data_IF_888540921147
#
_entry.id   IF_888540921147
#
_cell.length_a   1.000
_cell.length_b   1.000
_cell.length_c   1.000
_cell.angle_alpha   90.00
_cell.angle_beta   90.00
_cell.angle_gamma   90.00
#
_symmetry.space_group_name_H-M   'P 1'
#
loop_
_entity.id
_entity.type
_entity.pdbx_description
1 polymer ?
#
# COMPACT_ATOMS: atom_id res chain seq x y z
N UNK A 1 17.35 -1.27 2.20
CA UNK A 1 17.58 -0.06 2.76
C UNK A 1 18.50 0.75 3.64
N UNK A 2 18.94 -0.12 4.28
CA UNK A 2 19.79 0.14 5.63
C UNK A 2 21.21 0.38 4.65
N UNK A 3 21.88 -0.69 4.19
CA UNK A 3 22.50 -0.74 3.16
C UNK A 3 22.53 1.07 2.50
N UNK A 4 21.80 1.39 1.54
CA UNK A 4 21.55 2.10 0.69
C UNK A 4 22.04 3.96 1.99
N UNK A 5 21.29 3.60 3.36
CA UNK A 5 21.43 4.42 4.17
C UNK A 5 22.70 4.84 4.50
N UNK A 6 23.35 3.54 4.80
CA UNK A 6 25.06 3.36 5.29
C UNK A 6 25.71 4.02 4.20
N UNK A 7 25.29 3.45 2.78
CA UNK A 7 26.65 4.62 1.71
C UNK A 7 26.08 5.97 1.89
N UNK A 8 24.72 6.67 1.96
CA UNK A 8 24.61 7.70 1.97
C UNK A 8 25.38 8.46 2.88
N UNK A 9 25.57 7.83 4.68
CA UNK A 9 26.14 8.14 5.53
C UNK A 9 27.31 8.53 5.21
N UNK A 10 28.05 7.26 4.64
CA UNK A 10 29.65 7.21 4.27
C UNK A 10 30.14 8.59 3.33
N UNK A 11 28.50 8.83 1.93
CA UNK A 11 29.55 9.94 1.37
C UNK A 11 29.39 11.08 1.93
N UNK A 12 28.45 11.89 2.98
CA UNK A 12 27.93 12.76 3.05
C UNK A 12 29.09 13.05 4.69
N UNK A 13 29.38 11.91 5.00
CA UNK A 13 30.78 11.81 6.02
C UNK A 13 32.18 11.95 5.77
N UNK A 14 32.39 11.87 4.50
CA UNK A 14 33.49 11.97 3.39
C UNK A 14 33.40 13.29 3.04
N UNK A 15 31.99 13.90 2.72
CA UNK A 15 32.16 14.70 2.26
C UNK A 15 32.28 16.28 3.12
N UNK A 16 32.01 15.91 4.57
CA UNK A 16 31.94 16.99 5.90
C UNK A 16 33.30 17.01 6.39
N UNK A 17 34.04 16.16 5.99
CA UNK A 17 35.47 15.51 6.58
C UNK A 17 36.46 16.09 5.36
N UNK A 18 36.20 16.15 4.04
CA UNK A 18 37.07 17.06 2.84
C UNK A 18 36.66 18.80 3.68
N UNK A 19 35.35 19.38 3.88
CA UNK A 19 35.44 20.64 3.64
C UNK A 19 35.67 20.96 5.18
N UNK A 20 36.16 19.68 6.25
CA UNK A 20 36.84 20.43 7.75
C UNK A 20 38.47 20.97 7.66
N UNK A 21 39.00 20.21 6.69
CA UNK A 21 40.56 20.37 5.93
C UNK A 21 40.36 21.57 5.00
N UNK A 22 39.69 21.85 4.39
CA UNK A 22 40.21 23.15 3.50
C UNK A 22 39.35 24.78 4.12
N UNK A 23 40.31 25.92 3.76
CA UNK A 23 39.24 26.74 4.33
C UNK A 23 38.15 27.44 3.27
N UNK A 24 37.39 27.55 3.40
CA UNK A 24 36.34 27.79 2.20
C UNK A 24 36.45 29.76 2.31
N UNK A 25 36.48 30.43 3.24
CA UNK A 25 36.28 31.54 3.43
C UNK A 25 37.38 32.53 2.57
N UNK A 26 36.47 33.73 1.86
CA UNK A 26 37.42 34.16 0.82
C UNK A 26 38.13 35.25 1.76
N UNK A 27 39.34 35.08 1.25
CA UNK A 27 40.67 35.84 1.20
C UNK A 27 40.28 37.72 1.25
N UNK A 28 39.97 37.86 2.37
CA UNK A 28 39.91 39.40 2.85
C UNK A 28 41.59 40.26 1.64
N UNK A 29 40.99 40.62 0.49
CA UNK A 29 42.87 40.94 0.12
C UNK A 29 43.52 42.19 0.99
N UNK A 30 44.50 41.96 1.10
CA UNK A 30 45.43 43.02 2.62
C UNK A 30 45.95 43.44 0.97
N UNK A 31 46.02 44.78 1.05
CA UNK A 31 46.95 45.67 0.10
C UNK A 31 48.20 45.71 -0.14
N UNK A 32 48.76 44.76 1.03
CA UNK A 32 50.52 44.85 0.73
C UNK A 32 51.29 43.95 0.11
N UNK A 33 51.98 45.06 -0.39
CA UNK A 33 53.00 44.86 -1.63
C UNK A 33 54.21 44.02 -1.15
N UNK A 34 54.28 43.11 -0.02
CA UNK A 34 55.13 42.42 0.22
C UNK A 34 54.80 40.59 0.24
N UNK A 35 53.57 40.54 -0.25
CA UNK A 35 53.04 38.76 -0.32
C UNK A 35 53.48 38.17 -1.40
N UNK A 36 54.36 37.05 -1.61
CA UNK A 36 54.64 36.51 -2.84
C UNK A 36 53.41 35.52 -2.56
N UNK A 37 53.36 34.74 -3.88
CA UNK A 37 52.57 33.71 -4.11
C UNK A 37 51.57 34.16 -4.79
N UNK A 38 51.35 34.19 -6.39
CA UNK A 38 50.29 34.47 -7.08
C UNK A 38 49.83 33.28 -7.67
N UNK A 39 50.49 32.24 -7.76
CA UNK A 39 50.61 30.46 -8.18
C UNK A 39 49.43 30.07 -7.47
N UNK A 40 49.66 30.03 -5.76
CA UNK A 40 48.95 29.52 -5.14
C UNK A 40 47.57 29.82 -4.58
N UNK A 41 47.46 31.02 -5.48
CA UNK A 41 46.21 31.71 -4.81
C UNK A 41 44.94 31.42 -5.65
N UNK A 42 45.21 30.84 -7.21
CA UNK A 42 44.48 30.09 -8.05
C UNK A 42 44.28 28.63 -7.42
N UNK A 43 44.95 28.16 -7.16
CA UNK A 43 45.10 26.64 -6.46
C UNK A 43 43.59 26.69 -5.35
N UNK A 44 44.22 27.58 -4.22
CA UNK A 44 43.43 27.69 -3.30
C UNK A 44 41.92 28.69 -3.95
N UNK A 45 41.88 29.01 -4.97
CA UNK A 45 40.47 29.77 -5.43
C UNK A 45 39.75 28.44 -5.97
N UNK A 46 40.56 27.98 -6.47
CA UNK A 46 39.47 26.08 -7.51
C UNK A 46 39.06 25.53 -6.14
N UNK A 47 40.36 24.98 -5.09
CA UNK A 47 39.90 24.23 -3.61
C UNK A 47 38.49 25.09 -3.06
N UNK A 48 38.59 25.90 -2.68
CA UNK A 48 37.01 26.63 -2.43
C UNK A 48 36.25 26.83 -3.25
N UNK A 49 36.06 26.90 -4.79
CA UNK A 49 35.33 26.48 -5.63
C UNK A 49 34.69 25.33 -5.97
N UNK A 50 35.28 23.94 -5.51
CA UNK A 50 35.16 22.89 -5.07
C UNK A 50 34.54 22.24 -3.98
N UNK A 51 35.01 22.74 -3.28
CA UNK A 51 34.68 22.82 -1.80
C UNK A 51 33.40 23.27 -1.34
N UNK A 52 32.79 24.70 -2.13
CA UNK A 52 31.35 24.76 -2.31
C UNK A 52 30.38 24.29 -2.77
N UNK A 53 30.87 23.43 -4.18
CA UNK A 53 30.26 22.71 -4.51
C UNK A 53 29.98 21.10 -4.00
N UNK A 54 30.72 20.88 -3.53
CA UNK A 54 31.11 19.61 -2.69
C UNK A 54 29.91 19.58 -1.48
N UNK A 55 29.87 21.20 -0.64
CA UNK A 55 28.72 21.07 0.15
C UNK A 55 27.25 21.31 -0.34
N UNK A 56 27.72 22.12 -1.05
CA UNK A 56 26.01 22.21 -1.71
C UNK A 56 25.24 20.66 -2.04
N UNK A 57 26.07 19.73 -3.10
CA UNK A 57 26.23 18.62 -3.25
C UNK A 57 25.80 18.10 -2.41
N UNK A 58 25.97 17.97 -1.24
CA UNK A 58 26.06 17.02 -0.10
C UNK A 58 24.82 17.05 0.97
N UNK A 59 24.58 18.78 0.79
CA UNK A 59 23.60 19.11 1.41
C UNK A 59 21.81 18.48 0.61
N UNK A 60 22.30 18.99 -0.57
CA UNK A 60 20.93 18.57 -1.49
C UNK A 60 20.97 17.09 -1.44
N UNK A 61 22.18 16.13 -1.58
CA UNK A 61 21.52 14.54 -1.61
C UNK A 61 21.41 14.19 -0.15
N UNK A 62 21.43 14.66 0.99
CA UNK A 62 20.67 14.91 2.19
C UNK A 62 19.23 15.12 2.00
N UNK A 63 18.69 15.82 1.40
CA UNK A 63 17.87 16.71 1.49
C UNK A 63 16.16 15.16 0.22
N UNK A 64 17.17 15.44 -0.51
CA UNK A 64 16.72 14.24 -1.51
C UNK A 64 16.44 12.88 -1.33
N UNK A 65 17.55 12.34 -0.49
CA UNK A 65 17.57 11.41 0.63
C UNK A 65 16.17 10.91 1.35
N UNK A 66 16.44 12.35 2.06
CA UNK A 66 15.19 12.34 2.85
C UNK A 66 13.66 12.05 2.13
N UNK A 67 13.33 12.94 1.36
CA UNK A 67 12.40 13.05 0.39
C UNK A 67 11.74 11.16 -0.15
N UNK A 68 13.18 10.63 -0.59
CA UNK A 68 12.96 9.25 -1.13
C UNK A 68 12.18 8.46 -0.40
N UNK A 69 12.84 8.78 1.19
CA UNK A 69 12.73 7.74 2.06
C UNK A 69 11.20 8.05 2.43
N UNK A 70 10.86 9.57 2.65
CA UNK A 70 9.38 9.58 3.10
C UNK A 70 8.09 9.34 2.20
N UNK A 71 8.87 9.42 1.06
CA UNK A 71 7.50 8.58 -0.41
C UNK A 71 8.03 7.32 -0.56
N UNK A 72 9.25 6.72 -0.39
CA UNK A 72 8.84 4.62 0.05
C UNK A 72 8.20 4.60 1.20
N UNK A 73 8.09 5.25 2.26
CA UNK A 73 7.59 4.88 3.49
C UNK A 73 6.16 4.84 3.01
N UNK A 74 5.57 6.00 2.44
CA UNK A 74 4.25 6.42 1.85
C UNK A 74 3.94 5.11 1.19
N UNK A 75 4.62 4.84 0.09
CA UNK A 75 4.36 3.59 -0.54
C UNK A 75 4.17 2.02 0.12
N UNK A 76 5.18 1.89 0.88
CA UNK A 76 5.10 0.91 1.64
C UNK A 76 3.32 0.51 2.71
N UNK A 77 3.17 2.11 3.01
CA UNK A 77 1.90 1.93 3.58
C UNK A 77 1.15 1.53 2.68
N UNK A 78 0.78 2.27 1.65
CA UNK A 78 -0.29 1.97 0.95
C UNK A 78 -0.10 0.54 0.42
N UNK A 79 0.81 -0.04 -0.06
CA UNK A 79 0.74 -1.40 -0.29
C UNK A 79 -0.02 -2.18 0.67
N UNK A 80 0.94 -2.50 1.76
CA UNK A 80 0.49 -2.69 3.13
C UNK A 80 -0.91 -2.81 3.58
N UNK A 81 -1.39 -1.62 2.99
CA UNK A 81 -2.90 -1.18 3.41
C UNK A 81 -3.96 -1.81 2.00
N UNK A 82 -3.80 -1.81 1.31
CA UNK A 82 -4.08 -2.56 -0.33
C UNK A 82 -3.76 -4.18 -0.29
N UNK A 83 -2.82 -4.83 0.33
CA UNK A 83 -2.44 -5.91 1.00
C UNK A 83 -3.36 -6.48 1.83
N UNK A 84 -3.67 -6.25 2.90
CA UNK A 84 -4.43 -6.53 3.80
C UNK A 84 -6.07 -6.27 3.49
N UNK A 85 -6.19 -5.42 2.25
CA UNK A 85 -7.69 -5.39 1.94
C UNK A 85 -7.80 -6.47 1.36
N UNK A 86 -7.07 -6.98 0.48
CA UNK A 86 -7.26 -8.15 -0.87
C UNK A 86 -7.01 -9.96 -0.17
N UNK A 87 -6.28 -9.69 1.05
CA UNK A 87 -6.56 -10.53 2.08
C UNK A 87 -7.55 -10.94 3.17
N UNK A 88 -8.31 -9.43 3.36
CA UNK A 88 -9.65 -9.80 3.81
C UNK A 88 -10.85 -9.93 2.76
N UNK A 89 -10.61 -9.26 1.59
CA UNK A 89 -11.31 -9.62 0.20
C UNK A 89 -11.75 -11.47 0.00
N UNK A 90 -10.66 -11.60 -0.01
CA UNK A 90 -10.17 -13.47 -0.09
C UNK A 90 -10.76 -14.49 0.97
N UNK A 91 -10.95 -13.48 2.22
CA UNK A 91 -11.54 -14.53 3.25
C UNK A 91 -12.73 -14.12 2.99
N UNK A 92 -13.45 -13.09 2.93
CA UNK A 92 -14.52 -12.92 2.24
C UNK A 92 -15.76 -13.93 1.61
N UNK A 93 -14.42 -13.67 0.28
CA UNK A 93 -15.31 -14.51 -1.12
C UNK A 93 -15.39 -15.76 -0.62
N UNK A 94 -14.07 -16.63 0.01
CA UNK A 94 -14.55 -18.02 0.82
C UNK A 94 -15.79 -17.77 1.53
N UNK A 95 -16.37 -17.13 2.81
CA UNK A 95 -17.09 -16.97 3.31
C UNK A 95 -18.98 -17.14 2.62
N UNK A 96 -18.46 -16.63 1.58
CA UNK A 96 -19.74 -16.16 1.03
C UNK A 96 -20.13 -17.35 -0.19
N UNK A 97 -18.76 -17.92 -0.70
CA UNK A 97 -19.26 -19.29 -1.62
C UNK A 97 -19.66 -20.65 -0.73
N UNK A 98 -19.17 -20.42 0.92
CA UNK A 98 -19.69 -21.47 1.64
C UNK A 98 -21.29 -21.04 1.99
N UNK A 99 -21.62 -19.72 2.55
CA UNK A 99 -22.68 -19.43 2.62
C UNK A 99 -23.79 -19.92 1.47
N UNK A 100 -23.22 -19.44 0.50
CA UNK A 100 -24.65 -19.74 -0.48
C UNK A 100 -24.45 -21.22 -0.85
N UNK A 101 -23.54 -21.96 -0.85
CA UNK A 101 -23.83 -23.67 -1.04
C UNK A 101 -24.22 -23.92 -0.31
N UNK A 102 -24.23 -23.71 1.38
CA UNK A 102 -25.14 -24.00 2.42
C UNK A 102 -26.30 -23.73 2.45
N UNK A 103 -26.70 -22.48 1.71
CA UNK A 103 -27.86 -22.36 1.33
C UNK A 103 -28.46 -22.90 -0.18
N UNK A 104 -28.12 -23.21 -1.34
CA UNK A 104 -28.56 -23.69 -2.23
C UNK A 104 -28.94 -25.26 -1.84
N UNK A 105 -28.19 -26.13 -0.92
CA UNK A 105 -28.23 -27.28 -0.51
C UNK A 105 -29.40 -27.61 0.00
N UNK A 106 -29.50 -26.23 1.18
CA UNK A 106 -30.99 -26.46 2.19
C UNK A 106 -32.40 -25.82 0.68
N UNK A 107 -31.89 -25.15 0.32
CA UNK A 107 -32.96 -24.81 -0.55
C UNK A 107 -33.25 -25.98 -1.84
N UNK A 108 -32.69 -26.69 -2.27
CA UNK A 108 -32.90 -28.28 -2.91
C UNK A 108 -33.67 -29.02 -2.29
N UNK A 109 -33.36 -29.46 -0.62
CA UNK A 109 -34.09 -30.43 0.15
C UNK A 109 -35.55 -29.56 0.23
N UNK A 110 -35.93 -28.33 0.13
CA UNK A 110 -37.35 -28.20 0.24
C UNK A 110 -38.17 -28.42 -0.68
N UNK A 111 -39.22 -28.86 0.05
CA UNK A 111 -40.58 -29.61 -1.28
C UNK A 111 -41.88 -28.55 -1.63
N UNK A 112 -42.32 -28.65 -2.13
CA UNK A 112 -43.28 -28.03 -2.86
C UNK A 112 -44.50 -27.90 -1.95
N UNK A 113 -45.63 -27.56 -1.18
CA UNK A 113 -46.07 -26.98 -0.61
C UNK A 113 -47.25 -28.04 -0.65
N UNK A 114 -47.34 -28.84 -2.09
CA UNK A 114 -48.37 -29.37 -2.47
C UNK A 114 -47.98 -31.18 -1.86
N UNK A 115 -46.98 -31.03 -1.91
CA UNK A 115 -46.08 -32.34 -1.63
C UNK A 115 -46.12 -33.30 0.01
N UNK A 116 -46.32 -31.85 0.33
CA UNK A 116 -46.67 -31.78 2.15
C UNK A 116 -47.83 -32.59 2.73
N UNK A 117 -47.24 -33.73 3.35
CA UNK A 117 -49.00 -33.49 4.62
C UNK A 117 -49.50 -32.99 5.69
N UNK A 118 -50.70 -32.63 5.86
CA UNK A 118 -50.81 -31.39 7.06
C UNK A 118 -49.90 -31.66 8.33
N UNK A 119 -49.23 -32.69 8.50
CA UNK A 119 -48.44 -33.04 9.64
C UNK A 119 -47.20 -32.03 9.71
N UNK A 120 -46.55 -32.34 7.97
CA UNK A 120 -45.51 -31.44 8.05
C UNK A 120 -45.51 -30.55 7.68
N UNK A 121 -46.34 -29.29 7.62
CA UNK A 121 -46.59 -28.30 7.22
C UNK A 121 -45.74 -27.10 8.62
N UNK A 122 -45.81 -27.69 10.26
CA UNK A 122 -45.44 -26.35 10.96
C UNK A 122 -43.94 -26.80 10.70
N UNK A 123 -43.40 -27.58 10.26
CA UNK A 123 -41.65 -28.24 10.01
C UNK A 123 -41.09 -27.48 9.24
N UNK A 124 -42.22 -27.30 7.63
CA UNK A 124 -41.86 -26.62 6.80
C UNK A 124 -41.78 -25.26 6.89
N UNK A 125 -42.82 -24.59 7.49
CA UNK A 125 -42.85 -23.23 8.29
C UNK A 125 -41.38 -22.75 9.21
N UNK A 126 -40.91 -23.60 9.77
CA UNK A 126 -40.21 -23.62 10.78
C UNK A 126 -38.40 -23.58 9.93
N UNK A 127 -38.45 -24.57 8.73
CA UNK A 127 -37.29 -24.08 7.60
C UNK A 127 -36.96 -23.57 7.15
N UNK A 128 -38.76 -22.64 6.58
CA UNK A 128 -38.81 -21.78 5.39
C UNK A 128 -38.10 -20.26 6.11
N UNK A 129 -38.37 -20.49 8.02
CA UNK A 129 -38.16 -19.31 8.68
C UNK A 129 -36.72 -19.40 8.75
N UNK A 130 -36.04 -20.44 9.17
CA UNK A 130 -34.44 -20.76 9.60
C UNK A 130 -33.75 -20.10 7.89
N UNK A 131 -34.41 -20.39 6.46
CA UNK A 131 -33.83 -20.05 5.32
C UNK A 131 -33.65 -18.73 5.32
N UNK A 132 -35.06 -17.82 5.68
CA UNK A 132 -34.85 -16.23 5.62
C UNK A 132 -33.52 -15.62 6.71
N UNK A 133 -33.86 -16.47 7.47
CA UNK A 133 -32.41 -15.93 8.84
C UNK A 133 -30.99 -15.99 7.99
N UNK A 134 -30.82 -17.30 7.98
CA UNK A 134 -29.54 -17.89 6.29
C UNK A 134 -29.28 -16.84 5.49
N UNK A 135 -30.16 -16.87 4.56
CA UNK A 135 -30.27 -15.49 3.59
C UNK A 135 -30.00 -14.15 3.82
N UNK A 136 -30.74 -13.56 5.01
CA UNK A 136 -30.15 -12.47 5.67
C UNK A 136 -28.73 -12.28 5.89
N UNK A 137 -28.21 -13.44 6.45
CA UNK A 137 -26.78 -13.34 6.87
C UNK A 137 -26.05 -13.89 5.97
N UNK A 138 -26.21 -14.42 4.70
CA UNK A 138 -25.91 -14.60 3.42
C UNK A 138 -25.48 -13.36 2.69
N UNK A 139 -26.73 -12.53 2.86
CA UNK A 139 -26.46 -10.82 2.40
C UNK A 139 -25.49 -10.15 2.71
N UNK A 140 -25.44 -10.60 4.07
CA UNK A 140 -24.47 -9.66 4.98
C UNK A 140 -22.87 -9.75 4.44
N UNK A 141 -22.48 -11.40 4.14
CA UNK A 141 -21.32 -11.76 3.10
C UNK A 141 -21.06 -11.00 1.96
N UNK A 142 -21.69 -11.14 1.31
CA UNK A 142 -22.12 -10.57 -0.42
C UNK A 142 -21.89 -8.90 -0.38
N UNK A 143 -22.91 -8.48 0.65
CA UNK A 143 -22.56 -6.84 0.49
C UNK A 143 -21.06 -6.84 0.87
N UNK A 144 -20.50 -7.12 2.28
CA UNK A 144 -19.07 -6.75 2.79
C UNK A 144 -18.06 -7.25 1.65
N UNK A 145 -18.29 -8.60 0.90
CA UNK A 145 -17.21 -8.39 -0.48
C UNK A 145 -17.36 -7.58 -1.19
N UNK A 146 -18.30 -7.41 -1.80
CA UNK A 146 -18.65 -6.20 -2.54
C UNK A 146 -18.37 -4.63 -2.02
N UNK A 147 -18.56 -3.94 -0.73
CA UNK A 147 -17.70 -3.13 -0.22
C UNK A 147 -16.13 -2.99 -0.21
N UNK A 148 -15.75 -4.48 0.22
CA UNK A 148 -14.14 -4.49 0.04
C UNK A 148 -13.72 -3.94 -1.27
N UNK A 149 -14.34 -4.63 -2.65
CA UNK A 149 -14.01 -4.63 -3.55
C UNK A 149 -14.13 -2.77 -4.23
N UNK A 150 -15.18 -2.24 -3.75
CA UNK A 150 -15.46 -0.53 -4.13
C UNK A 150 -14.29 -0.21 -3.30
N UNK A 151 -13.64 -0.75 -2.28
CA UNK A 151 -12.80 0.17 -1.28
C UNK A 151 -11.48 -0.15 -2.05
N UNK A 152 -11.12 -1.23 -2.69
CA UNK A 152 -9.88 -1.10 -3.53
C UNK A 152 -10.30 -0.59 -4.66
N UNK A 153 -11.55 -0.84 -5.31
CA UNK A 153 -11.27 -0.22 -6.81
C UNK A 153 -10.84 1.73 -6.47
N UNK A 154 -11.51 2.41 -5.59
CA UNK A 154 -11.30 3.39 -4.87
C UNK A 154 -9.65 3.91 -4.49
N UNK A 155 -9.02 3.15 -4.04
CA UNK A 155 -7.93 3.02 -3.79
C UNK A 155 -6.96 2.67 -4.87
N UNK A 156 -7.88 2.97 -6.39
CA UNK A 156 -6.66 2.71 -7.40
C UNK A 156 -5.88 1.40 -7.50
N UNK A 157 -6.37 0.27 -6.82
CA UNK A 157 -6.02 -1.25 -6.95
C UNK A 157 -7.00 -2.28 -7.67
N UNK A 158 -6.60 -2.39 -8.91
CA UNK A 158 -7.27 -3.34 -9.68
C UNK A 158 -7.53 -4.65 -9.18
N UNK A 159 -8.45 -5.61 -8.88
CA UNK A 159 -8.55 -6.80 -8.94
C UNK A 159 -8.16 -7.70 -10.33
N UNK A 160 -7.04 -8.47 -9.47
CA UNK A 160 -6.74 -9.77 -10.64
C UNK A 160 -8.11 -10.60 -10.82
N UNK A 161 -7.70 -10.97 -12.08
CA UNK A 161 -9.12 -11.45 -12.96
C UNK A 161 -9.60 -12.67 -12.00
N UNK A 162 -8.75 -13.02 -11.62
CA UNK A 162 -9.72 -14.91 -10.31
C UNK A 162 -10.37 -13.96 -9.84
N UNK A 163 -9.98 -13.42 -8.56
CA UNK A 163 -11.10 -12.23 -7.55
C UNK A 163 -12.37 -12.18 -8.29
N UNK A 164 -11.89 -10.96 -9.09
CA UNK A 164 -13.05 -10.77 -10.11
C UNK A 164 -14.08 -11.81 -10.50
N UNK A 165 -13.54 -12.99 -11.17
CA UNK A 165 -14.45 -13.99 -11.59
C UNK A 165 -15.31 -14.06 -10.34
N UNK A 166 -14.56 -14.57 -9.39
CA UNK A 166 -15.12 -15.20 -7.87
C UNK A 166 -16.45 -14.84 -7.70
N UNK A 167 -15.82 -12.93 -7.67
CA UNK A 167 -17.17 -11.75 -6.69
C UNK A 167 -18.56 -12.00 -7.84
N UNK A 168 -18.50 -11.84 -9.19
CA UNK A 168 -19.21 -12.36 -10.14
C UNK A 168 -20.12 -13.20 -9.76
N UNK A 169 -19.52 -14.45 -9.90
CA UNK A 169 -20.23 -15.63 -9.67
C UNK A 169 -20.77 -15.73 -8.21
N UNK A 170 -19.96 -15.23 -7.31
CA UNK A 170 -21.35 -15.15 -5.85
C UNK A 170 -22.35 -13.81 -6.58
N UNK A 171 -22.36 -12.68 -7.22
CA UNK A 171 -23.33 -11.58 -7.06
C UNK A 171 -24.32 -12.51 -7.97
N UNK A 172 -23.79 -13.11 -9.54
CA UNK A 172 -24.81 -14.15 -10.21
C UNK A 172 -25.79 -14.97 -9.52
N UNK A 173 -24.93 -15.96 -8.36
CA UNK A 173 -25.66 -16.97 -8.01
C UNK A 173 -26.76 -16.34 -6.99
N UNK A 174 -26.24 -15.05 -6.14
CA UNK A 174 -26.59 -14.50 -5.19
C UNK A 174 -28.81 -13.77 -6.00
N UNK A 175 -27.95 -13.14 -7.00
CA UNK A 175 -29.24 -12.93 -7.86
C UNK A 175 -30.47 -14.35 -8.47
N UNK A 176 -29.86 -15.07 -8.24
CA UNK A 176 -30.53 -16.24 -8.48
C UNK A 176 -31.55 -16.64 -7.96
N UNK A 177 -30.98 -16.61 -6.08
CA UNK A 177 -31.55 -17.13 -4.82
C UNK A 177 -32.63 -15.63 -4.72
N UNK A 178 -32.52 -14.79 -5.37
CA UNK A 178 -33.41 -13.52 -5.04
C UNK A 178 -34.08 -13.16 -6.49
#
# INVERSE_FOLDING_TARGET
MKLRQRDVDEVVTLAHSYLMQHDLRPRIRSTSTLAPDEENDDENAELRRVGIQIKSDSDRLVQEWNELREQLNAWARIIYDANAKMEKLSSTIAECQLALSNMEERMEQLRPIEELRLEELTKAVNESEQLKQYLARTRIYVDDANDLSGQLLASDVELAPEPSAQLKSINDRYAVVF
#
